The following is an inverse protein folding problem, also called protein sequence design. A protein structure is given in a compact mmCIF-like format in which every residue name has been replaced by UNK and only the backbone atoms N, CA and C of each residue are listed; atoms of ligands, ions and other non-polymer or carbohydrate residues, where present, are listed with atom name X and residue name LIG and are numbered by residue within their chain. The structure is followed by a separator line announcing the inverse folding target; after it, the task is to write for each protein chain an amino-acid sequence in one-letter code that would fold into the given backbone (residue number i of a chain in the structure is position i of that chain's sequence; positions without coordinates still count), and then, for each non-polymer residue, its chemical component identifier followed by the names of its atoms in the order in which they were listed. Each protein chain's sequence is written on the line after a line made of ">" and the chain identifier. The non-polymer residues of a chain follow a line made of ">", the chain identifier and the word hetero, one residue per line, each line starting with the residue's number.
data_IF_296779164405
#
_entry.id   IF_296779164405
#
_cell.length_a   1.000
_cell.length_b   1.000
_cell.length_c   1.000
_cell.angle_alpha   90.00
_cell.angle_beta   90.00
_cell.angle_gamma   90.00
#
_symmetry.space_group_name_H-M   'P 1'
#
loop_
_entity.id
_entity.type
_entity.pdbx_description
1 polymer ?
#
# COMPACT_ATOMS: atom_id res chain seq x y z
N UNK A 1 -4.48 19.47 9.30
CA UNK A 1 -5.04 20.24 7.95
C UNK A 1 -5.68 19.09 7.47
N UNK A 2 -7.04 19.75 6.92
CA UNK A 2 -8.15 19.29 6.13
C UNK A 2 -7.41 18.92 4.42
N UNK A 3 -7.77 16.79 5.18
CA UNK A 3 -7.40 15.82 4.58
C UNK A 3 -8.60 16.15 2.82
N UNK A 4 -8.37 16.92 2.00
CA UNK A 4 -8.93 17.34 0.87
C UNK A 4 -8.80 15.83 -0.28
N UNK A 5 -9.00 15.53 -1.07
CA UNK A 5 -8.76 15.01 -1.88
C UNK A 5 -8.24 15.30 -3.30
N UNK A 6 -7.55 15.39 -3.69
CA UNK A 6 -7.15 15.59 -5.37
C UNK A 6 -8.15 16.38 -6.07
N UNK A 7 -9.47 15.88 -6.50
CA UNK A 7 -10.43 16.50 -6.51
C UNK A 7 -10.85 17.58 -6.17
N UNK A 8 -11.53 17.41 -4.67
CA UNK A 8 -11.92 18.76 -3.47
C UNK A 8 -10.98 19.51 -4.01
N UNK A 9 -9.94 19.38 -3.75
CA UNK A 9 -8.33 20.63 -3.50
C UNK A 9 -8.59 21.09 -5.19
N UNK A 10 -8.73 20.61 -6.15
CA UNK A 10 -8.64 21.08 -7.88
C UNK A 10 -9.83 22.24 -7.82
N UNK A 11 -10.93 21.66 -7.31
CA UNK A 11 -12.67 22.32 -7.80
C UNK A 11 -12.48 23.74 -6.53
N UNK A 12 -11.66 23.48 -5.51
CA UNK A 12 -11.52 25.31 -4.84
C UNK A 12 -10.61 25.79 -5.35
N UNK A 13 -9.88 25.50 -6.41
CA UNK A 13 -8.98 26.68 -7.63
C UNK A 13 -10.42 27.65 -8.45
N UNK A 14 -11.65 27.59 -8.48
CA UNK A 14 -12.55 28.02 -8.68
C UNK A 14 -12.57 29.49 -7.86
N UNK A 15 -12.49 29.30 -6.58
CA UNK A 15 -12.70 30.33 -5.58
C UNK A 15 -11.62 31.32 -5.44
N UNK A 16 -10.42 30.74 -6.18
CA UNK A 16 -9.55 31.81 -6.01
C UNK A 16 -8.39 31.29 -7.32
N UNK A 17 -7.46 32.27 -8.28
CA UNK A 17 -6.11 32.50 -8.30
C UNK A 17 -5.56 31.36 -7.23
N UNK A 18 -5.24 31.83 -5.71
CA UNK A 18 -4.62 31.49 -4.83
C UNK A 18 -4.58 30.20 -4.47
N UNK A 19 -5.93 29.44 -4.68
CA UNK A 19 -5.89 28.22 -4.40
C UNK A 19 -5.40 27.13 -5.68
N UNK A 20 -5.25 27.79 -6.76
CA UNK A 20 -4.56 26.78 -8.06
C UNK A 20 -3.19 27.00 -7.67
N UNK A 21 -2.24 27.91 -7.37
CA UNK A 21 -1.03 28.03 -7.05
C UNK A 21 -0.75 27.08 -5.29
N UNK A 22 -1.98 27.18 -4.29
CA UNK A 22 -1.83 26.52 -3.26
C UNK A 22 -2.05 24.79 -3.82
N UNK A 23 -2.71 24.29 -4.28
CA UNK A 23 -2.89 22.96 -4.87
C UNK A 23 -1.66 22.26 -5.34
N UNK A 24 -0.86 22.86 -6.09
CA UNK A 24 0.45 22.67 -6.95
C UNK A 24 1.13 22.30 -5.71
N UNK A 25 1.32 22.90 -4.77
CA UNK A 25 2.03 22.43 -3.70
C UNK A 25 1.93 22.33 -2.30
N UNK A 26 0.61 21.34 -2.59
CA UNK A 26 0.42 20.68 -1.38
C UNK A 26 0.92 19.22 -1.20
N UNK A 27 1.26 19.71 0.23
CA UNK A 27 1.85 18.16 0.64
C UNK A 27 1.41 16.75 0.87
N UNK A 28 -0.06 17.00 0.82
CA UNK A 28 -1.15 15.67 0.67
C UNK A 28 -1.48 15.36 -0.38
N UNK A 29 -0.87 14.09 -1.15
CA UNK A 29 -1.62 13.70 -2.31
C UNK A 29 -2.45 12.72 -2.23
N UNK A 30 -4.35 12.84 -2.31
CA UNK A 30 -4.88 11.75 -1.98
C UNK A 30 -6.36 11.99 -3.42
N UNK A 31 -5.44 10.48 -4.15
CA UNK A 31 -6.17 10.26 -5.15
C UNK A 31 -7.33 9.72 -4.57
N UNK A 32 -8.42 9.72 -5.26
CA UNK A 32 -9.68 8.65 -4.60
C UNK A 32 -10.54 8.37 -5.82
N UNK A 33 -10.82 7.03 -6.54
CA UNK A 33 -11.56 6.67 -7.78
C UNK A 33 -12.99 6.97 -7.10
N UNK A 34 -13.17 6.73 -5.17
CA UNK A 34 -14.53 6.46 -5.21
C UNK A 34 -15.40 8.18 -5.38
N UNK A 35 -14.81 9.45 -5.65
CA UNK A 35 -15.55 10.49 -6.10
C UNK A 35 -15.94 10.34 -7.19
N UNK A 36 -15.45 9.78 -8.17
CA UNK A 36 -15.78 9.29 -9.69
C UNK A 36 -16.74 8.70 -9.79
N UNK A 37 -16.90 7.65 -8.75
CA UNK A 37 -18.41 6.75 -8.67
C UNK A 37 -19.30 7.26 -8.61
N UNK A 38 -19.39 7.94 -7.47
CA UNK A 38 -20.58 8.49 -6.96
C UNK A 38 -21.50 9.15 -7.61
N UNK A 39 -21.37 9.64 -8.92
CA UNK A 39 -22.03 10.76 -9.63
C UNK A 39 -23.21 9.81 -10.38
N UNK A 40 -23.32 8.53 -10.30
CA UNK A 40 -24.31 7.86 -11.39
C UNK A 40 -24.78 6.71 -11.00
N UNK A 41 -25.64 6.73 -9.87
CA UNK A 41 -26.27 5.56 -9.77
C UNK A 41 -28.17 5.90 -9.93
N UNK A 42 -28.19 7.24 -11.01
CA UNK A 42 -29.66 7.67 -10.75
C UNK A 42 -29.65 7.31 -12.56
N UNK A 43 -28.79 6.60 -13.33
CA UNK A 43 -29.76 6.59 -14.38
C UNK A 43 -28.95 5.15 -15.80
N UNK A 44 -30.16 4.63 -16.32
CA UNK A 44 -30.09 3.41 -16.85
C UNK A 44 -29.31 3.62 -18.39
N UNK A 45 -28.21 2.35 -18.62
CA UNK A 45 -27.02 3.03 -19.66
C UNK A 45 -25.95 2.66 -19.42
N UNK A 46 -24.97 1.42 -20.18
CA UNK A 46 -24.04 0.96 -19.16
C UNK A 46 -22.92 2.40 -19.03
N UNK A 47 -22.60 2.75 -18.19
CA UNK A 47 -22.33 3.85 -17.39
C UNK A 47 -20.50 3.81 -16.61
N UNK A 48 -20.23 2.27 -17.06
CA UNK A 48 -18.71 1.71 -16.31
C UNK A 48 -17.66 1.93 -17.18
N UNK A 49 -17.49 1.95 -18.61
CA UNK A 49 -16.58 2.15 -19.55
C UNK A 49 -15.91 3.53 -19.68
N UNK A 50 -16.70 4.71 -19.50
CA UNK A 50 -16.65 5.98 -19.66
C UNK A 50 -15.98 6.67 -18.46
N UNK A 51 -16.11 6.26 -17.10
CA UNK A 51 -15.66 7.31 -16.23
C UNK A 51 -14.60 6.94 -15.43
N UNK A 52 -13.95 5.53 -15.54
CA UNK A 52 -12.10 5.22 -15.73
C UNK A 52 -11.54 5.87 -16.32
N UNK A 53 -12.01 6.16 -17.67
CA UNK A 53 -11.05 7.48 -18.49
C UNK A 53 -11.06 8.81 -17.89
N UNK A 54 -11.95 9.34 -17.24
CA UNK A 54 -12.04 10.44 -16.75
C UNK A 54 -11.26 10.58 -15.31
N UNK A 55 -11.32 9.83 -14.46
CA UNK A 55 -10.59 9.55 -13.15
C UNK A 55 -9.02 9.19 -13.73
N UNK A 56 -8.68 8.70 -14.76
CA UNK A 56 -7.50 8.54 -15.24
C UNK A 56 -7.01 9.77 -16.02
N UNK A 57 -7.68 10.45 -16.85
CA UNK A 57 -7.54 11.60 -17.64
C UNK A 57 -7.17 12.79 -16.32
N UNK A 58 -7.85 12.75 -15.30
CA UNK A 58 -7.25 14.21 -13.96
C UNK A 58 -6.13 13.62 -13.54
N UNK A 59 -6.50 12.25 -13.07
CA UNK A 59 -5.25 12.02 -12.55
C UNK A 59 -3.83 12.24 -13.64
N UNK A 60 -3.93 11.75 -14.55
CA UNK A 60 -2.70 11.57 -15.42
C UNK A 60 -2.30 13.00 -16.00
N UNK A 61 -3.16 14.07 -16.34
CA UNK A 61 -3.43 15.03 -17.14
C UNK A 61 -3.17 16.05 -16.25
N UNK A 62 -3.89 16.32 -14.89
CA UNK A 62 -4.30 17.07 -13.95
C UNK A 62 -3.05 16.80 -12.87
N UNK A 63 -3.03 15.93 -11.84
CA UNK A 63 -2.16 15.44 -10.93
C UNK A 63 -0.77 15.73 -10.89
N UNK A 64 -0.57 14.58 -12.23
CA UNK A 64 1.06 14.14 -12.23
C UNK A 64 1.57 15.81 -13.56
N UNK A 65 0.97 16.39 -13.69
CA UNK A 65 1.29 17.73 -14.72
C UNK A 65 1.54 18.87 -14.10
N UNK A 66 0.53 19.17 -12.96
CA UNK A 66 0.38 20.54 -12.30
C UNK A 66 1.16 20.45 -10.81
N UNK A 67 0.67 19.36 -10.18
CA UNK A 67 1.55 19.01 -8.84
C UNK A 67 3.16 18.70 -9.25
N UNK A 68 3.80 19.78 -8.32
CA UNK A 68 5.38 20.20 -8.06
C UNK A 68 5.49 19.79 -7.20
N UNK A 69 5.26 19.33 -5.64
CA UNK A 69 5.66 19.62 -5.06
C UNK A 69 6.83 18.46 -4.80
N UNK A 70 8.44 18.76 -4.12
CA UNK A 70 9.85 18.15 -3.87
C UNK A 70 9.20 16.89 -3.21
N UNK A 71 8.37 17.33 -2.09
CA UNK A 71 8.45 16.21 -0.95
C UNK A 71 6.87 15.99 -0.47
N UNK A 72 6.13 14.57 -0.71
CA UNK A 72 4.74 14.57 -0.27
C UNK A 72 5.02 14.57 1.68
N UNK A 73 4.01 14.70 2.21
CA UNK A 73 3.87 14.45 3.86
C UNK A 73 2.87 13.07 3.34
N UNK A 74 1.66 12.95 2.62
CA UNK A 74 1.02 11.93 2.24
C UNK A 74 0.72 11.45 0.96
N UNK A 75 1.32 10.55 0.02
CA UNK A 75 0.75 9.99 -0.75
C UNK A 75 -0.68 8.76 -0.90
N UNK A 76 -1.87 9.06 -1.09
CA UNK A 76 -2.87 8.35 -0.79
C UNK A 76 -3.11 7.74 -2.75
N UNK A 77 -3.10 6.56 -2.58
CA UNK A 77 -4.10 6.18 -4.05
C UNK A 77 -4.92 4.97 -3.97
N UNK A 78 -6.14 5.10 -4.34
CA UNK A 78 -7.10 4.14 -4.57
C UNK A 78 -7.49 4.19 -5.83
N UNK A 79 -8.02 2.82 -6.13
CA UNK A 79 -8.31 2.82 -7.42
C UNK A 79 -8.41 1.63 -7.75
N UNK A 80 -9.35 1.00 -8.50
CA UNK A 80 -10.37 -0.45 -8.74
C UNK A 80 -9.76 -1.35 -9.66
N UNK A 81 -9.87 -2.20 -10.39
CA UNK A 81 -9.39 -3.08 -11.79
C UNK A 81 -10.04 -2.35 -12.99
N UNK A 82 -10.97 -1.43 -12.85
CA UNK A 82 -11.12 -1.10 -14.17
C UNK A 82 -10.09 -0.10 -14.50
N UNK A 83 -9.03 0.31 -13.87
CA UNK A 83 -8.04 1.29 -14.65
C UNK A 83 -6.52 0.22 -15.21
N UNK A 84 -6.38 0.82 -15.98
CA UNK A 84 -4.65 -0.18 -16.98
C UNK A 84 -3.41 0.37 -15.97
N UNK A 85 -3.52 -1.00 -16.04
CA UNK A 85 -2.00 -1.39 -14.45
C UNK A 85 -0.76 -0.06 -15.16
N UNK A 86 -0.60 -0.12 -16.62
CA UNK A 86 0.51 0.58 -17.13
C UNK A 86 0.31 2.32 -16.32
N UNK A 87 -0.71 2.63 -16.58
CA UNK A 87 -1.29 4.24 -16.15
C UNK A 87 -0.86 4.53 -14.58
N UNK A 88 -1.67 3.32 -14.14
CA UNK A 88 -1.45 3.64 -12.20
C UNK A 88 0.47 3.17 -11.69
N UNK A 89 0.28 2.39 -12.44
CA UNK A 89 2.07 2.40 -11.79
C UNK A 89 2.70 3.35 -12.36
N UNK A 90 2.21 4.10 -13.16
CA UNK A 90 2.65 5.63 -13.87
C UNK A 90 2.73 6.89 -12.20
N UNK A 91 1.15 6.88 -11.78
CA UNK A 91 1.19 6.94 -10.76
C UNK A 91 1.83 6.84 -9.36
N UNK A 92 2.14 5.79 -9.40
CA UNK A 92 2.33 4.73 -8.13
C UNK A 92 3.95 5.45 -8.14
N UNK A 93 5.08 5.18 -9.21
CA UNK A 93 6.01 5.90 -9.77
C UNK A 93 6.07 7.39 -9.19
N UNK A 94 5.30 8.05 -9.80
CA UNK A 94 5.22 9.81 -9.57
C UNK A 94 4.88 9.84 -8.14
N UNK A 95 4.27 9.26 -7.22
CA UNK A 95 3.92 9.48 -5.72
C UNK A 95 5.16 9.00 -4.41
N UNK A 96 6.18 8.18 -5.38
CA UNK A 96 7.45 7.33 -4.80
C UNK A 96 8.46 8.63 -5.07
N UNK A 97 8.65 9.17 -6.24
CA UNK A 97 9.28 10.51 -6.97
C UNK A 97 9.49 11.50 -5.64
N UNK A 98 7.86 12.19 -5.27
CA UNK A 98 7.86 12.73 -4.37
C UNK A 98 8.50 12.34 -2.81
N UNK A 99 9.03 11.38 -2.82
CA UNK A 99 9.67 10.79 -1.02
C UNK A 99 8.61 11.02 -0.17
N UNK A 100 7.53 10.51 -0.18
CA UNK A 100 6.64 10.99 0.56
C UNK A 100 7.11 10.46 2.26
N UNK A 101 6.02 10.97 3.23
CA UNK A 101 6.64 10.79 4.52
C UNK A 101 5.45 8.92 4.98
N UNK A 102 4.15 9.24 3.76
CA UNK A 102 3.22 8.12 4.39
C UNK A 102 2.86 7.66 3.40
N UNK A 103 2.80 6.63 2.87
CA UNK A 103 2.34 6.09 1.43
C UNK A 103 0.97 5.04 1.76
N UNK A 104 0.07 5.51 1.03
CA UNK A 104 -1.28 4.61 0.80
C UNK A 104 -1.50 4.12 -0.50
N UNK A 105 -0.88 2.81 -1.03
CA UNK A 105 -2.15 2.45 -1.87
C UNK A 105 -2.63 1.27 -1.92
N UNK A 106 -4.14 1.55 -2.58
CA UNK A 106 -5.20 0.03 -2.57
C UNK A 106 -5.45 0.07 -3.97
N UNK A 107 -5.61 -1.13 -4.17
CA UNK A 107 -5.86 -1.29 -5.90
C UNK A 107 -6.99 -3.19 -5.58
N UNK A 108 -7.66 -3.22 -6.56
CA UNK A 108 -8.29 -4.50 -6.92
C UNK A 108 -7.24 -5.46 -7.74
N UNK A 109 -7.48 -6.69 -7.34
CA UNK A 109 -6.26 -7.69 -7.85
C UNK A 109 -5.94 -7.71 -9.19
N UNK A 110 -4.98 -8.12 -9.28
CA UNK A 110 -4.34 -8.36 -10.70
C UNK A 110 -3.00 -6.80 -11.16
N UNK A 111 -2.72 -6.40 -9.89
CA UNK A 111 -1.50 -5.39 -10.45
C UNK A 111 -0.06 -5.97 -9.37
N UNK A 112 0.92 -5.71 -10.55
CA UNK A 112 1.85 -5.93 -9.52
C UNK A 112 2.33 -4.65 -9.10
N UNK A 113 2.91 -4.71 -8.43
CA UNK A 113 3.66 -3.73 -7.57
C UNK A 113 5.20 -3.84 -7.70
N UNK A 114 5.75 -3.53 -8.82
CA UNK A 114 7.50 -3.77 -9.06
C UNK A 114 8.29 -2.71 -8.16
N UNK A 115 7.81 -2.23 -7.33
CA UNK A 115 8.79 -1.64 -6.19
C UNK A 115 8.71 -0.23 -6.06
N UNK A 116 9.42 -0.17 -4.94
CA UNK A 116 9.61 1.09 -4.40
C UNK A 116 10.77 1.52 -5.25
N UNK A 117 11.47 3.02 -5.04
CA UNK A 117 12.53 3.69 -6.38
C UNK A 117 13.83 2.87 -6.29
N UNK A 118 14.32 2.52 -6.90
CA UNK A 118 15.64 1.74 -7.11
C UNK A 118 16.45 2.66 -7.17
N UNK A 119 17.79 1.86 -5.66
CA UNK A 119 19.04 2.72 -4.88
C UNK A 119 19.54 3.86 -5.63
N UNK A 120 19.13 5.16 -5.42
CA UNK A 120 19.93 6.42 -6.58
C UNK A 120 19.14 7.59 -5.54
N UNK A 121 18.14 7.26 -5.13
CA UNK A 121 17.33 8.33 -3.91
C UNK A 121 17.69 8.32 -2.39
N UNK A 122 18.47 9.27 -2.17
CA UNK A 122 19.09 9.20 -0.82
C UNK A 122 18.04 9.85 0.33
N UNK A 123 17.14 9.85 -0.01
CA UNK A 123 15.51 10.46 0.18
C UNK A 123 14.73 9.68 0.83
N UNK A 124 14.38 8.80 0.62
CA UNK A 124 13.62 7.96 1.19
C UNK A 124 12.85 8.40 2.46
N UNK A 125 11.88 9.11 2.92
CA UNK A 125 11.27 9.37 4.05
C UNK A 125 10.14 8.51 4.66
N UNK A 126 10.09 7.88 3.90
CA UNK A 126 8.93 6.91 4.19
C UNK A 126 8.80 6.24 5.57
N UNK A 127 8.15 6.59 6.24
CA UNK A 127 8.01 6.17 7.86
C UNK A 127 6.62 5.18 7.93
N UNK A 128 5.60 5.04 6.79
CA UNK A 128 4.50 4.27 6.80
C UNK A 128 3.88 4.33 5.66
N UNK A 129 3.91 2.52 5.20
CA UNK A 129 3.91 2.27 3.93
C UNK A 129 2.32 1.11 4.41
N UNK A 130 1.00 1.29 3.30
CA UNK A 130 0.01 0.84 3.45
C UNK A 130 0.05 0.12 1.87
N UNK A 131 -0.01 -0.86 2.03
CA UNK A 131 -0.54 -1.59 0.73
C UNK A 131 -1.65 -2.67 0.55
N UNK A 132 -3.11 -2.90 -0.14
CA UNK A 132 -4.03 -3.11 -0.34
C UNK A 132 -4.54 -4.25 -1.56
N UNK A 133 -4.62 -4.93 -1.80
CA UNK A 133 -4.89 -5.90 -2.59
C UNK A 133 -4.34 -5.34 -4.41
N UNK A 134 -2.82 -5.25 -3.44
CA UNK A 134 -2.01 -5.48 -4.48
C UNK A 134 -0.77 -6.84 -4.71
N UNK A 135 -0.40 -7.39 -5.65
CA UNK A 135 0.59 -8.07 -5.86
C UNK A 135 1.94 -7.44 -6.02
N UNK A 136 3.04 -8.49 -4.97
CA UNK A 136 4.03 -7.98 -4.75
C UNK A 136 5.24 -8.84 -5.31
N UNK A 137 5.84 -8.09 -5.89
CA UNK A 137 7.36 -9.49 -6.33
C UNK A 137 8.61 -9.44 -5.86
N UNK A 138 8.66 -10.77 -6.26
CA UNK A 138 10.14 -10.79 -5.22
C UNK A 138 11.02 -9.41 -4.90
N UNK A 139 11.22 -9.27 -5.63
CA UNK A 139 12.34 -7.50 -5.30
C UNK A 139 12.01 -6.76 -4.16
N UNK A 140 10.38 -7.06 -3.59
CA UNK A 140 10.14 -6.28 -2.80
C UNK A 140 10.89 -5.70 -1.61
N UNK A 141 11.03 -7.19 -1.50
CA UNK A 141 11.76 -7.43 0.16
C UNK A 141 13.16 -6.80 0.48
N UNK A 142 13.99 -6.77 -0.56
CA UNK A 142 15.47 -6.77 -1.19
C UNK A 142 15.37 -4.42 -1.19
N UNK A 143 14.42 -4.30 -1.56
CA UNK A 143 14.15 -2.51 -1.74
C UNK A 143 13.49 -2.10 -0.15
N UNK A 144 12.37 -2.68 0.47
CA UNK A 144 12.59 -2.25 2.46
C UNK A 144 13.69 -2.39 2.68
N UNK A 145 14.87 -3.10 2.18
CA UNK A 145 16.23 -3.54 3.20
C UNK A 145 16.97 -2.08 2.55
N UNK A 146 16.91 -2.06 1.48
CA UNK A 146 17.64 -1.22 0.62
C UNK A 146 17.30 0.65 0.23
N UNK A 147 15.98 0.47 0.18
CA UNK A 147 15.08 1.50 -0.50
C UNK A 147 14.95 2.64 0.63
N UNK A 148 14.01 1.62 1.79
CA UNK A 148 13.50 2.68 2.53
C UNK A 148 13.94 2.74 4.09
N UNK A 149 15.20 3.11 4.72
CA UNK A 149 16.13 2.81 5.83
C UNK A 149 15.06 3.43 6.92
N UNK A 150 14.34 3.86 7.02
CA UNK A 150 13.07 4.63 8.20
C UNK A 150 11.97 4.05 8.11
N UNK A 151 11.73 3.36 7.48
CA UNK A 151 10.20 2.47 7.70
C UNK A 151 10.05 1.71 8.78
N UNK A 152 9.03 2.63 9.66
CA UNK A 152 8.35 2.12 11.04
C UNK A 152 7.30 1.17 10.63
N UNK A 153 6.44 1.39 10.02
CA UNK A 153 4.94 0.84 9.84
C UNK A 153 4.88 0.06 8.58
N UNK A 154 4.82 -1.08 8.61
CA UNK A 154 4.54 -1.67 7.01
C UNK A 154 3.01 -2.27 7.62
N UNK A 155 1.92 -2.15 6.64
CA UNK A 155 0.62 -2.74 6.43
C UNK A 155 0.36 -3.37 4.94
N UNK A 156 0.28 -4.58 5.63
CA UNK A 156 -0.12 -5.79 4.08
C UNK A 156 -1.93 -6.11 3.84
N UNK A 157 -2.88 -5.64 2.77
CA UNK A 157 -3.98 -6.01 3.34
C UNK A 157 -4.30 -7.38 2.01
N UNK A 158 -4.72 -7.89 2.01
CA UNK A 158 -5.46 -8.76 0.80
C UNK A 158 -4.26 -8.74 -0.05
N UNK A 159 -3.04 -8.43 0.47
CA UNK A 159 -2.08 -8.81 -1.07
C UNK A 159 -1.58 -10.10 -1.33
N UNK A 160 -1.16 -10.58 -2.85
CA UNK A 160 -0.26 -11.47 -2.92
C UNK A 160 1.01 -11.43 -2.90
N UNK A 161 1.45 -12.40 -2.10
CA UNK A 161 3.12 -12.01 -1.95
C UNK A 161 4.20 -13.66 -2.49
N UNK A 162 4.52 -13.03 -3.43
CA UNK A 162 4.78 -14.60 -4.57
C UNK A 162 6.65 -15.02 -3.99
N UNK A 163 7.41 -13.81 -3.22
CA UNK A 163 7.88 -14.30 -2.26
C UNK A 163 7.76 -13.74 -1.26
N UNK A 164 7.99 -14.59 -0.08
CA UNK A 164 7.63 -13.79 1.70
C UNK A 164 8.46 -14.09 2.15
N UNK A 165 9.56 -13.05 2.31
CA UNK A 165 10.87 -13.37 2.89
C UNK A 165 10.57 -11.38 3.93
N UNK A 166 10.29 -11.04 4.83
CA UNK A 166 10.21 -9.89 4.79
C UNK A 166 11.16 -9.64 6.25
N UNK A 167 12.00 -8.50 5.11
CA UNK A 167 13.17 -8.16 5.77
C UNK A 167 13.57 -6.70 6.57
N UNK A 168 13.35 -6.22 7.28
CA UNK A 168 13.56 -4.79 8.14
C UNK A 168 14.07 -4.49 9.29
N UNK A 169 15.01 -3.67 9.40
CA UNK A 169 15.64 -3.20 10.84
C UNK A 169 15.37 -2.27 11.56
N UNK A 170 14.38 -1.39 10.62
CA UNK A 170 13.70 -0.44 11.51
C UNK A 170 12.33 -0.57 11.30
N UNK A 171 12.14 -1.13 11.25
CA UNK A 171 10.26 -1.66 11.24
C UNK A 171 9.69 -1.99 12.71
N UNK A 172 8.68 -1.30 13.32
CA UNK A 172 8.56 -1.46 14.74
C UNK A 172 6.88 -1.69 14.95
N UNK A 173 6.25 -1.36 13.66
CA UNK A 173 5.16 -2.19 13.37
C UNK A 173 4.79 -2.93 12.06
N UNK A 174 4.27 -4.38 12.28
CA UNK A 174 3.94 -5.11 11.00
C UNK A 174 2.35 -5.34 10.82
N UNK A 175 1.18 -5.15 10.04
CA UNK A 175 0.09 -5.90 9.93
C UNK A 175 0.19 -6.38 8.74
N UNK A 176 -0.32 -7.80 8.90
CA UNK A 176 -0.23 -8.67 7.59
C UNK A 176 -1.98 -9.01 7.39
N UNK A 177 -2.73 -8.97 6.87
CA UNK A 177 -4.36 -9.03 6.74
C UNK A 177 -4.83 -9.74 5.53
N UNK A 178 -5.26 -10.88 5.36
CA UNK A 178 -5.49 -11.77 4.31
C UNK A 178 -4.92 -11.55 3.21
N UNK A 179 -3.37 -11.57 3.79
CA UNK A 179 -2.85 -11.94 2.33
C UNK A 179 -2.28 -13.35 2.00
N UNK A 180 -2.14 -13.85 0.55
CA UNK A 180 -1.87 -14.93 -0.14
C UNK A 180 -0.98 -15.24 -1.02
N UNK A 181 -0.57 -16.46 -1.24
CA UNK A 181 0.78 -16.20 -2.11
C UNK A 181 0.91 -17.80 -3.17
N UNK A 182 0.59 -17.54 -4.50
CA UNK A 182 0.39 -18.49 -5.65
C UNK A 182 0.72 -20.11 -4.93
N UNK A 183 1.90 -20.17 -4.66
CA UNK A 183 3.24 -21.68 -4.57
C UNK A 183 3.01 -22.01 -2.81
N UNK A 184 1.66 -21.96 -2.15
CA UNK A 184 1.71 -21.93 -1.00
C UNK A 184 3.23 -22.20 -0.28
N UNK A 185 3.92 -20.64 -0.45
CA UNK A 185 5.14 -20.43 0.02
C UNK A 185 5.35 -20.36 1.81
N UNK A 186 6.34 -20.23 2.39
CA UNK A 186 7.17 -19.50 3.63
C UNK A 186 6.82 -18.34 4.06
N UNK A 187 5.95 -18.00 4.69
CA UNK A 187 6.65 -16.56 5.21
C UNK A 187 7.22 -16.34 6.25
N UNK A 188 8.24 -15.47 6.22
CA UNK A 188 9.90 -15.44 6.79
C UNK A 188 9.48 -14.39 7.26
N UNK A 189 9.06 -13.70 8.70
CA UNK A 189 9.47 -12.72 8.67
C UNK A 189 10.66 -12.65 9.85
N UNK A 190 11.42 -11.51 9.23
CA UNK A 190 13.01 -10.92 9.80
C UNK A 190 13.02 -9.37 10.02
N UNK A 191 12.57 -9.38 11.46
CA UNK A 191 12.27 -8.08 11.78
C UNK A 191 13.04 -7.53 13.35
N UNK A 192 14.47 -7.17 13.86
CA UNK A 192 14.37 -7.54 14.80
C UNK A 192 13.69 -6.04 15.81
N UNK A 193 13.55 -5.26 15.50
CA UNK A 193 13.23 -3.97 15.96
C UNK A 193 11.80 -3.94 15.85
N UNK A 194 10.88 -4.93 15.68
CA UNK A 194 9.38 -5.16 15.80
C UNK A 194 8.75 -5.09 17.06
N UNK A 195 8.12 -3.96 17.25
CA UNK A 195 7.73 -3.75 18.79
C UNK A 195 5.87 -4.37 18.59
N UNK A 196 5.06 -4.54 17.56
CA UNK A 196 4.18 -4.73 17.36
C UNK A 196 3.54 -5.39 16.46
N UNK A 197 3.08 -6.79 16.35
CA UNK A 197 2.83 -7.54 15.39
C UNK A 197 1.48 -8.05 15.46
N UNK A 198 0.71 -7.86 14.49
CA UNK A 198 -0.54 -8.09 14.03
C UNK A 198 -0.53 -9.61 12.61
N UNK A 199 -0.94 -10.12 12.77
CA UNK A 199 -1.03 -11.20 11.88
C UNK A 199 -2.36 -11.69 11.64
N UNK A 200 -3.69 -11.42 10.71
CA UNK A 200 -4.56 -12.12 10.25
C UNK A 200 -4.81 -12.84 9.18
N UNK A 201 -5.05 -14.19 9.14
CA UNK A 201 -5.09 -15.03 7.83
C UNK A 201 -6.40 -15.62 7.81
N UNK A 202 -7.50 -14.39 6.73
CA UNK A 202 -9.01 -15.68 6.36
C UNK A 202 -8.32 -16.14 5.41
N UNK A 203 -9.80 -17.20 5.76
CA UNK A 203 -10.32 -17.73 4.20
C UNK A 203 -10.29 -17.52 2.96
N UNK A 204 -9.48 -17.20 2.28
CA UNK A 204 -9.92 -16.36 0.85
C UNK A 204 -10.26 -18.37 -0.01
N UNK A 205 -11.50 -17.74 -0.45
CA UNK A 205 -12.03 -18.82 -1.42
C UNK A 205 -11.66 -19.41 -2.60
N UNK A 206 -10.54 -18.60 -3.02
CA UNK A 206 -8.93 -19.22 -3.80
C UNK A 206 -7.80 -19.76 -3.35
N UNK A 207 -7.97 -20.76 -3.14
CA UNK A 207 -7.25 -21.85 -3.33
C UNK A 207 -5.74 -21.68 -2.77
N UNK A 208 -4.92 -20.58 -2.45
CA UNK A 208 -3.45 -20.35 -2.33
C UNK A 208 -3.17 -19.83 -0.76
N UNK A 209 -2.79 -20.92 -0.15
CA UNK A 209 -2.50 -20.97 1.27
C UNK A 209 -0.99 -20.69 1.56
N UNK A 210 -0.88 -20.08 2.75
CA UNK A 210 0.34 -19.70 3.25
C UNK A 210 1.00 -21.71 3.43
N UNK A 211 2.32 -21.91 3.68
CA UNK A 211 2.15 -23.42 3.98
C UNK A 211 2.52 -23.14 5.59
N UNK A 212 3.27 -22.41 5.85
CA UNK A 212 4.07 -22.09 7.40
C UNK A 212 4.58 -20.71 7.27
N UNK A 213 4.49 -19.86 8.58
CA UNK A 213 4.73 -18.76 8.60
C UNK A 213 6.18 -18.98 9.65
N UNK A 214 7.22 -18.41 9.36
CA UNK A 214 8.40 -18.54 10.08
C UNK A 214 8.41 -16.99 10.45
N UNK A 215 8.53 -16.92 12.29
CA UNK A 215 8.80 -15.96 12.62
C UNK A 215 10.35 -16.26 13.47
N UNK A 216 11.30 -15.29 12.80
CA UNK A 216 12.61 -14.94 13.54
C UNK A 216 13.00 -14.60 14.37
N UNK A 217 13.50 -14.70 15.62
CA UNK A 217 13.82 -13.75 16.88
C UNK A 217 13.29 -12.81 17.01
N UNK A 218 12.30 -11.80 17.63
CA UNK A 218 11.98 -10.53 17.85
C UNK A 218 12.08 -10.13 19.43
N UNK A 219 13.77 -9.49 19.31
CA UNK A 219 13.72 -9.41 21.02
C UNK A 219 12.78 -7.88 21.32
N UNK A 220 12.39 -7.42 20.14
CA UNK A 220 11.99 -5.90 21.17
C UNK A 220 10.55 -6.43 20.57
N UNK A 221 9.71 -7.52 20.57
CA UNK A 221 8.03 -7.63 20.22
C UNK A 221 7.76 -7.00 22.00
N UNK A 222 7.10 -6.41 22.11
CA UNK A 222 5.74 -6.45 22.72
C UNK A 222 4.68 -6.75 23.00
N UNK A 223 3.78 -6.54 21.96
CA UNK A 223 2.63 -6.96 21.44
C UNK A 223 2.56 -7.86 19.88
N UNK A 224 1.47 -8.81 20.19
CA UNK A 224 1.66 -9.82 19.48
C UNK A 224 0.05 -10.38 18.93
N UNK A 225 -0.30 -10.02 17.75
CA UNK A 225 -2.43 -10.31 17.86
C UNK A 225 -2.03 -11.68 16.44
N UNK A 226 -1.93 -12.76 16.71
CA UNK A 226 -2.15 -13.78 15.51
C UNK A 226 -3.53 -14.69 15.25
N UNK A 227 -4.44 -14.78 14.59
CA UNK A 227 -5.73 -14.99 13.87
C UNK A 227 -5.47 -15.46 12.67
N UNK A 228 -5.69 -16.60 12.86
CA UNK A 228 -5.47 -17.98 11.62
C UNK A 228 -6.98 -18.31 11.59
N UNK A 229 -8.13 -17.75 10.83
CA UNK A 229 -9.18 -18.65 10.43
C UNK A 229 -9.14 -19.59 9.59
N UNK A 230 -8.73 -20.90 9.82
CA UNK A 230 -8.45 -22.20 9.51
C UNK A 230 -9.37 -23.59 9.98
N UNK A 231 -10.25 -23.84 9.75
CA UNK A 231 -10.68 -25.15 9.87
C UNK A 231 -9.97 -26.77 9.20
N UNK A 232 -8.52 -26.62 7.83
CA UNK A 232 -7.96 -27.02 7.77
C UNK A 232 -6.67 -27.11 8.12
N UNK A 233 -6.06 -27.57 8.48
CA UNK A 233 -4.81 -28.57 9.44
C UNK A 233 -3.39 -27.88 8.56
N UNK A 234 -3.27 -27.13 7.41
CA UNK A 234 -2.02 -27.08 6.56
C UNK A 234 -1.43 -25.87 7.16
N UNK A 235 -1.61 -24.81 7.77
CA UNK A 235 -0.90 -23.59 8.16
C UNK A 235 -0.43 -23.60 9.08
N UNK A 236 1.07 -23.96 9.41
CA UNK A 236 2.28 -24.58 10.78
C UNK A 236 2.55 -22.59 10.65
N UNK A 237 2.45 -22.46 12.08
CA UNK A 237 3.44 -20.88 12.30
C UNK A 237 4.49 -21.71 13.64
N UNK A 238 5.46 -21.40 13.13
CA UNK A 238 6.72 -21.26 13.66
C UNK A 238 7.31 -20.26 14.49
N UNK A 239 7.15 -20.08 15.63
CA UNK A 239 7.26 -18.50 16.04
C UNK A 239 8.49 -18.92 17.22
N UNK A 240 9.93 -18.48 17.12
CA UNK A 240 10.68 -18.20 18.52
C UNK A 240 10.28 -17.11 19.39
N UNK A 241 9.15 -16.78 19.75
CA UNK A 241 9.12 -15.91 20.80
C UNK A 241 8.72 -15.95 21.93
N UNK A 242 10.27 -15.47 22.16
CA UNK A 242 10.37 -15.96 23.86
C UNK A 242 9.94 -14.35 24.63
N UNK A 243 8.94 -14.00 25.28
CA UNK A 243 8.21 -13.23 26.20
C UNK A 243 7.40 -12.45 25.72
N UNK A 244 6.73 -12.90 25.00
CA UNK A 244 5.48 -12.13 24.26
C UNK A 244 3.78 -12.32 25.08
N UNK A 245 3.09 -11.24 24.62
CA UNK A 245 1.95 -11.10 25.39
C UNK A 245 1.19 -11.72 24.45
N UNK A 246 0.02 -12.60 23.62
CA UNK A 246 -0.52 -13.44 22.24
C UNK A 246 -1.82 -12.46 23.12
N UNK A 247 -2.40 -12.00 22.14
CA UNK A 247 -3.91 -11.19 22.61
C UNK A 247 -4.71 -11.88 21.43
#
# INVERSE_FOLDING_TARGET
>A
MLFLTARQSVQTCVLSRRWRNLWCSMPCLNIDQREFDTAVSSAMGDPKVWECGRFEEFVSNLVLKFHSASSLDMFRCHATHRCQFEVVDRWIRHGIKCSPAVMEISWSPHVFFFGLPNSGSTACRLKRLHLARIALDTGFTQQLCSGCPVLEDLQLETCLLDSAEIRSHSLKSLIVTDCTSHFGTVLTITAPALVSFHLAIGTSTSGSKWRSVIVNEMPSLVEASIRLKSPDESCKLFCSLVYVRIL
#
